data_IF_192497842475
#
_entry.id   IF_192497842475
#
_cell.length_a   1.000
_cell.length_b   1.000
_cell.length_c   1.000
_cell.angle_alpha   90.00
_cell.angle_beta   90.00
_cell.angle_gamma   90.00
#
_symmetry.space_group_name_H-M   'P 1'
#
loop_
_entity.id
_entity.type
_entity.pdbx_description
1 polymer ?
#
# COMPACT_ATOMS: atom_id res chain seq x y z
N UNK A 1 95.24 24.70 -23.91
CA UNK A 1 95.63 25.32 -22.85
C UNK A 1 94.84 26.87 -22.94
N UNK A 2 94.27 26.51 -21.64
CA UNK A 2 94.24 27.20 -20.85
C UNK A 2 94.28 28.79 -20.89
N UNK A 3 93.56 29.71 -20.50
CA UNK A 3 93.01 29.66 -19.20
C UNK A 3 91.99 30.96 -18.81
N UNK A 4 90.66 30.58 -17.85
CA UNK A 4 90.29 31.48 -17.13
C UNK A 4 89.81 33.33 -17.61
N UNK A 5 88.76 33.88 -17.57
CA UNK A 5 88.24 34.64 -16.28
C UNK A 5 86.68 34.91 -16.28
N UNK A 6 85.61 35.01 -15.48
CA UNK A 6 84.17 35.22 -14.69
C UNK A 6 83.96 36.80 -15.05
N UNK A 7 82.59 37.53 -14.46
CA UNK A 7 81.56 36.87 -13.84
C UNK A 7 80.50 37.60 -14.58
N UNK A 8 79.27 36.71 -13.91
CA UNK A 8 78.07 37.46 -13.65
C UNK A 8 77.05 37.49 -14.42
N UNK A 9 75.99 36.96 -14.08
CA UNK A 9 74.61 37.94 -13.40
C UNK A 9 73.27 36.41 -13.07
N UNK A 10 72.46 37.26 -11.99
CA UNK A 10 71.28 37.04 -11.52
C UNK A 10 70.30 36.01 -12.42
N UNK A 11 69.65 34.91 -10.99
CA UNK A 11 68.73 34.14 -11.20
C UNK A 11 67.06 35.12 -11.59
N UNK A 12 66.16 34.55 -11.96
CA UNK A 12 64.74 35.50 -11.83
C UNK A 12 63.89 34.53 -10.42
N UNK A 13 62.79 34.77 -10.45
CA UNK A 13 62.42 34.90 -9.81
C UNK A 13 60.77 33.71 -9.53
N UNK A 14 61.41 32.55 -8.68
CA UNK A 14 60.19 31.55 -8.61
C UNK A 14 58.25 32.27 -8.46
N UNK A 15 57.74 32.04 -8.54
CA UNK A 15 56.06 32.47 -8.54
C UNK A 15 55.42 31.58 -7.56
N UNK A 16 55.25 32.14 -6.69
CA UNK A 16 54.05 31.68 -5.39
C UNK A 16 52.77 31.27 -6.39
N UNK A 17 51.89 30.25 -6.49
CA UNK A 17 50.51 30.04 -6.66
C UNK A 17 50.37 29.54 -5.08
N UNK A 18 49.70 30.36 -4.19
CA UNK A 18 48.78 29.75 -3.49
C UNK A 18 47.13 29.38 -3.67
N UNK A 19 47.08 27.62 -3.73
CA UNK A 19 45.69 27.49 -4.11
C UNK A 19 45.28 26.80 -2.62
N UNK A 20 44.08 27.75 -1.78
CA UNK A 20 43.49 27.72 -1.07
C UNK A 20 42.48 26.82 -0.88
N UNK A 21 42.95 25.35 -0.75
CA UNK A 21 41.62 24.54 -0.67
C UNK A 21 41.01 24.87 0.49
N UNK A 22 39.40 24.80 0.31
CA UNK A 22 38.25 25.25 1.40
C UNK A 22 37.65 23.41 1.60
N UNK A 23 38.10 22.79 2.15
CA UNK A 23 37.21 21.41 2.58
C UNK A 23 36.32 22.07 3.57
N UNK A 24 34.95 22.66 3.27
CA UNK A 24 34.09 22.57 3.67
C UNK A 24 33.34 21.19 4.06
N UNK A 25 33.60 20.16 4.92
CA UNK A 25 33.14 19.11 5.03
C UNK A 25 32.10 19.40 6.52
N UNK A 26 31.15 19.70 6.67
CA UNK A 26 30.33 19.47 7.52
C UNK A 26 29.85 18.48 7.84
N UNK A 27 29.99 17.09 8.29
CA UNK A 27 30.04 16.29 9.18
C UNK A 27 28.64 16.61 9.74
N UNK A 28 27.64 15.96 9.36
CA UNK A 28 26.29 16.09 9.97
C UNK A 28 26.42 15.08 11.18
N UNK A 29 26.27 15.88 12.71
CA UNK A 29 25.73 15.43 13.62
C UNK A 29 25.43 14.38 13.53
N UNK A 30 26.01 13.22 14.22
CA UNK A 30 25.18 11.82 14.39
C UNK A 30 25.12 11.54 15.84
N UNK A 31 24.16 11.13 16.17
CA UNK A 31 23.67 11.10 17.83
C UNK A 31 24.24 10.12 18.46
N UNK A 32 24.81 10.57 19.48
CA UNK A 32 25.25 9.86 20.93
C UNK A 32 24.72 8.56 21.01
N UNK A 33 24.94 7.57 20.61
CA UNK A 33 24.90 5.99 20.90
C UNK A 33 25.13 4.95 19.94
N UNK A 34 24.48 3.60 20.49
CA UNK A 34 24.43 2.82 19.68
C UNK A 34 24.00 2.47 18.16
N UNK A 35 24.48 2.31 17.10
CA UNK A 35 23.47 2.24 16.07
C UNK A 35 22.34 1.52 16.06
N UNK A 36 21.22 1.59 15.05
CA UNK A 36 20.19 0.62 15.75
C UNK A 36 20.40 -0.53 14.98
N UNK A 37 20.10 -1.55 15.82
CA UNK A 37 19.86 -3.46 15.49
C UNK A 37 19.54 -2.89 14.17
N UNK A 38 20.39 -4.14 13.26
CA UNK A 38 20.08 -4.02 11.97
C UNK A 38 19.19 -4.98 11.79
N UNK A 39 18.45 -4.62 10.25
CA UNK A 39 17.07 -5.38 10.18
C UNK A 39 17.56 -6.87 9.53
N UNK A 40 16.62 -7.96 10.42
CA UNK A 40 17.11 -9.71 10.18
C UNK A 40 16.00 -9.46 8.62
N UNK A 41 14.64 -9.11 9.11
CA UNK A 41 13.83 -9.75 8.11
C UNK A 41 12.91 -8.12 8.27
N UNK A 42 12.24 -8.11 6.73
CA UNK A 42 11.05 -7.59 6.87
C UNK A 42 9.69 -8.23 6.42
N UNK A 43 8.45 -7.72 6.57
CA UNK A 43 7.01 -8.70 7.19
C UNK A 43 5.91 -8.09 6.26
N UNK A 44 5.33 -8.13 5.44
CA UNK A 44 4.35 -7.79 5.02
C UNK A 44 2.69 -7.90 5.52
N UNK A 45 2.17 -7.00 5.65
CA UNK A 45 0.80 -7.21 7.07
C UNK A 45 0.03 -6.66 5.59
N UNK A 46 -1.18 -7.64 6.07
CA UNK A 46 -2.77 -7.37 4.93
C UNK A 46 -3.59 -7.55 6.71
N UNK A 47 -4.35 -6.35 6.28
CA UNK A 47 -5.53 -5.46 7.33
C UNK A 47 -6.62 -5.38 7.12
N UNK A 48 -7.27 -5.48 8.09
CA UNK A 48 -9.10 -4.95 7.81
C UNK A 48 -9.50 -3.99 8.66
N UNK A 49 -9.96 -3.07 7.83
CA UNK A 49 -10.71 -1.88 8.76
C UNK A 49 -12.24 -1.50 8.93
N UNK A 50 -12.92 -2.28 9.34
CA UNK A 50 -14.85 -2.23 9.24
C UNK A 50 -15.23 -2.00 10.22
N UNK A 51 -16.76 -1.58 10.38
CA UNK A 51 -17.83 -0.67 11.11
C UNK A 51 -17.15 0.38 11.50
N UNK A 52 -17.50 0.90 12.78
CA UNK A 52 -16.88 2.48 13.41
C UNK A 52 -15.40 2.52 13.12
N UNK A 53 -14.45 1.58 12.70
CA UNK A 53 -13.36 2.09 12.24
C UNK A 53 -12.85 2.69 11.23
N UNK A 54 -13.94 2.39 10.20
CA UNK A 54 -14.02 2.90 8.87
C UNK A 54 -13.98 4.29 8.55
N UNK A 55 -14.21 5.08 10.00
CA UNK A 55 -14.29 6.45 9.84
C UNK A 55 -13.17 7.15 10.41
N UNK A 56 -11.97 5.77 11.33
CA UNK A 56 -10.58 6.50 11.79
C UNK A 56 -9.92 7.35 10.61
N UNK A 57 -9.22 8.33 10.82
CA UNK A 57 -7.87 8.84 10.04
C UNK A 57 -6.77 7.70 9.79
N UNK A 58 -6.43 7.99 9.08
CA UNK A 58 -5.30 7.19 8.41
C UNK A 58 -4.23 7.08 9.82
N UNK A 59 -3.61 8.32 10.48
CA UNK A 59 -3.21 8.56 11.71
C UNK A 59 -3.83 8.34 12.71
N UNK A 60 -4.56 7.51 12.60
CA UNK A 60 -5.07 7.33 14.39
C UNK A 60 -5.01 5.70 13.95
N UNK A 61 -4.96 4.96 12.89
CA UNK A 61 -4.89 3.84 12.18
C UNK A 61 -3.21 3.24 12.87
N UNK A 62 -2.73 3.91 12.11
CA UNK A 62 -0.98 3.94 12.70
C UNK A 62 -0.90 4.04 14.29
N UNK A 63 -1.26 5.07 14.79
CA UNK A 63 -1.05 5.37 16.45
C UNK A 63 -1.18 3.48 16.95
N UNK A 64 -2.69 3.12 16.28
CA UNK A 64 -3.11 1.99 16.97
C UNK A 64 -1.99 0.87 16.96
N UNK A 65 -1.70 0.57 15.36
CA UNK A 65 -0.89 -0.40 15.00
C UNK A 65 0.34 -0.21 15.95
N UNK A 66 0.95 1.08 15.87
CA UNK A 66 2.33 1.13 16.36
C UNK A 66 1.52 0.40 18.13
N UNK A 67 0.85 0.74 19.22
CA UNK A 67 0.74 0.50 20.04
C UNK A 67 0.49 -1.16 20.12
N UNK A 68 -0.09 -1.74 18.94
CA UNK A 68 -0.05 -2.87 19.26
C UNK A 68 1.08 -3.93 18.44
N UNK A 69 2.21 -3.14 18.04
CA UNK A 69 3.42 -3.72 17.82
C UNK A 69 4.40 -3.76 19.31
N UNK A 70 3.49 -2.91 20.10
CA UNK A 70 4.39 -2.53 21.35
C UNK A 70 3.85 -3.42 22.23
N UNK A 71 2.49 -3.52 22.37
CA UNK A 71 2.02 -4.71 23.08
C UNK A 71 1.92 -6.12 22.98
N UNK A 72 2.24 -6.79 21.43
CA UNK A 72 2.77 -7.75 21.33
C UNK A 72 4.29 -7.92 21.38
N UNK A 73 4.86 -7.02 21.86
CA UNK A 73 6.44 -7.35 22.11
C UNK A 73 7.36 -7.46 20.42
N UNK A 74 6.76 -6.78 19.42
CA UNK A 74 7.38 -6.72 18.09
C UNK A 74 8.76 -6.60 18.58
N UNK A 75 10.02 -6.97 17.69
CA UNK A 75 11.28 -6.24 17.67
C UNK A 75 10.74 -5.81 16.68
N UNK A 76 10.26 -4.58 16.16
CA UNK A 76 10.44 -3.80 15.31
C UNK A 76 11.74 -2.75 15.24
N UNK A 77 12.68 -2.87 13.80
CA UNK A 77 13.78 -2.25 13.90
C UNK A 77 13.20 -0.82 13.41
N UNK A 78 14.28 0.40 14.15
CA UNK A 78 14.44 1.64 14.38
C UNK A 78 14.85 2.48 12.99
N UNK A 79 14.61 3.16 12.97
CA UNK A 79 15.30 4.26 12.05
C UNK A 79 16.75 4.60 13.19
N UNK A 80 17.81 5.41 11.91
CA UNK A 80 19.01 5.91 12.96
C UNK A 80 18.66 7.37 13.12
N UNK A 81 19.22 8.18 13.92
CA UNK A 81 18.61 9.62 13.86
C UNK A 81 18.49 9.89 15.40
N UNK A 82 18.46 11.45 15.40
CA UNK A 82 18.28 11.89 16.90
C UNK A 82 17.26 11.56 17.64
N UNK A 83 15.89 11.36 16.03
CA UNK A 83 14.75 11.06 16.61
C UNK A 83 14.31 9.40 15.86
N UNK A 84 14.60 8.32 16.91
CA UNK A 84 14.36 6.39 16.32
C UNK A 84 12.69 6.57 15.88
N UNK A 85 12.31 6.39 14.69
CA UNK A 85 11.19 5.79 14.32
C UNK A 85 11.09 4.69 14.05
N UNK A 86 9.82 3.78 14.20
CA UNK A 86 9.62 2.16 13.91
C UNK A 86 9.65 2.23 12.30
N UNK A 87 10.00 1.29 11.92
CA UNK A 87 10.37 0.74 10.28
C UNK A 87 9.50 0.47 10.23
N UNK A 88 7.98 1.31 9.88
CA UNK A 88 6.66 0.89 9.16
C UNK A 88 6.69 1.76 8.04
N UNK A 89 5.74 1.00 6.72
CA UNK A 89 5.62 1.66 5.72
C UNK A 89 4.76 1.30 5.43
N UNK A 90 3.73 2.36 5.42
CA UNK A 90 1.92 2.00 4.64
C UNK A 90 2.01 2.13 3.28
N UNK A 91 1.59 1.11 2.62
CA UNK A 91 1.50 0.42 1.06
C UNK A 91 0.15 0.64 0.52
N UNK A 92 0.54 1.82 -0.35
CA UNK A 92 -0.95 1.88 -1.45
C UNK A 92 -1.83 3.20 -0.77
N UNK A 93 -2.55 3.66 -1.54
CA UNK A 93 -3.54 4.78 -1.05
C UNK A 93 -4.48 4.05 0.24
N UNK A 94 -4.59 4.39 1.26
CA UNK A 94 -5.18 4.32 2.28
C UNK A 94 -6.17 4.37 1.83
N UNK A 95 -7.55 3.58 2.40
CA UNK A 95 -9.00 4.02 2.32
C UNK A 95 -9.78 5.04 2.84
N UNK A 96 -10.08 5.93 1.78
CA UNK A 96 -10.64 7.61 2.54
C UNK A 96 -11.51 7.07 3.71
N UNK A 97 -11.94 8.26 4.95
CA UNK A 97 -12.39 8.09 6.10
C UNK A 97 -14.13 8.15 5.58
N UNK A 98 -14.40 7.02 5.86
CA UNK A 98 -15.94 6.83 5.84
C UNK A 98 -16.37 5.13 4.67
N UNK A 99 -14.53 4.88 4.70
CA UNK A 99 -14.95 3.44 3.55
C UNK A 99 -13.94 2.39 4.34
N UNK A 100 -15.04 1.36 4.10
CA UNK A 100 -14.43 0.33 5.12
C UNK A 100 -12.95 -0.77 3.82
N UNK A 101 -12.65 -1.57 4.12
CA UNK A 101 -11.21 -2.29 3.05
C UNK A 101 -10.99 -3.56 4.63
N UNK A 102 -11.05 -4.30 3.20
CA UNK A 102 -10.26 -6.26 3.50
C UNK A 102 -8.91 -5.78 2.99
N UNK A 103 -8.24 -4.84 2.31
CA UNK A 103 -7.11 -4.97 1.99
C UNK A 103 -6.33 -3.86 1.82
N UNK A 104 -6.03 -3.65 3.11
CA UNK A 104 -4.95 -2.59 3.51
C UNK A 104 -3.41 -3.36 3.89
N UNK A 105 -2.34 -2.44 3.40
CA UNK A 105 -1.68 -3.28 3.35
C UNK A 105 -0.28 -2.35 4.10
N UNK A 106 0.95 -3.01 5.21
CA UNK A 106 2.30 -2.50 5.66
C UNK A 106 2.96 -3.20 5.53
N UNK A 107 4.22 -3.02 5.43
CA UNK A 107 5.21 -3.37 5.66
C UNK A 107 6.12 -3.29 6.86
N UNK A 108 6.71 -4.19 7.51
CA UNK A 108 7.60 -4.02 9.00
C UNK A 108 8.91 -4.85 8.70
N UNK A 109 9.83 -3.78 9.33
CA UNK A 109 11.47 -4.43 9.22
C UNK A 109 11.54 -4.67 10.87
N UNK A 110 12.07 -6.14 11.43
CA UNK A 110 12.39 -6.46 12.26
C UNK A 110 13.58 -6.71 12.74
N UNK A 111 14.33 -6.75 13.98
CA UNK A 111 15.67 -6.98 14.28
C UNK A 111 15.91 -8.45 14.68
N UNK A 112 15.09 -9.36 14.64
CA UNK A 112 15.28 -10.25 14.58
C UNK A 112 14.23 -11.60 13.96
N UNK A 113 14.54 -12.45 13.27
CA UNK A 113 13.47 -13.14 12.54
C UNK A 113 12.07 -13.99 13.61
N UNK A 114 11.05 -13.68 12.94
CA UNK A 114 9.37 -13.61 13.86
C UNK A 114 8.91 -14.86 12.60
N UNK A 115 7.85 -15.51 13.42
CA UNK A 115 7.52 -16.39 12.81
C UNK A 115 6.17 -15.52 12.14
N UNK A 116 5.85 -15.26 11.02
CA UNK A 116 4.34 -14.77 10.66
C UNK A 116 3.31 -14.96 10.88
N UNK A 117 3.15 -16.13 11.71
CA UNK A 117 1.89 -16.65 12.21
C UNK A 117 1.31 -16.30 13.48
N UNK A 118 2.75 -16.40 14.08
CA UNK A 118 3.06 -16.01 15.32
C UNK A 118 2.08 -14.66 15.62
N UNK A 119 3.17 -13.66 14.94
CA UNK A 119 2.91 -12.16 14.45
C UNK A 119 1.92 -11.91 13.93
N UNK A 120 1.18 -12.35 13.27
CA UNK A 120 -0.14 -12.64 13.03
C UNK A 120 -1.34 -12.41 13.59
N UNK A 121 -0.81 -13.40 14.62
CA UNK A 121 -1.65 -13.79 15.88
C UNK A 121 -2.16 -12.49 17.01
N UNK A 122 -0.64 -12.61 17.45
CA UNK A 122 -0.35 -11.06 18.78
C UNK A 122 -0.87 -10.48 18.36
N UNK A 123 -0.22 -9.57 16.97
CA UNK A 123 -1.23 -8.26 16.75
C UNK A 123 -2.27 -8.12 16.72
N UNK A 124 -2.82 -9.53 15.92
CA UNK A 124 -4.49 -9.44 15.96
C UNK A 124 -4.90 -9.14 16.86
N UNK A 125 -4.77 -9.76 18.42
CA UNK A 125 -5.37 -10.07 19.54
C UNK A 125 -4.61 -8.97 20.08
N UNK A 126 -3.67 -8.01 19.88
CA UNK A 126 -3.27 -6.69 20.43
C UNK A 126 -4.28 -5.38 19.87
N UNK A 127 -4.75 -5.38 18.30
CA UNK A 127 -6.28 -4.41 17.93
C UNK A 127 -7.24 -4.38 18.65
N UNK A 128 -7.90 -3.29 18.51
CA UNK A 128 -9.37 -3.09 19.04
C UNK A 128 -10.51 -3.77 17.37
N UNK A 129 -11.24 -4.27 18.28
CA UNK A 129 -12.31 -4.40 17.05
C UNK A 129 -12.38 -3.76 16.05
N UNK A 130 -12.42 -4.53 14.73
CA UNK A 130 -12.83 -3.70 13.49
C UNK A 130 -11.55 -3.42 13.01
N UNK A 131 -10.02 -3.88 13.58
CA UNK A 131 -8.93 -3.24 13.19
C UNK A 131 -8.46 -4.81 13.01
N UNK A 132 -8.28 -5.66 12.13
CA UNK A 132 -8.25 -6.69 12.07
C UNK A 132 -6.91 -7.28 11.00
N UNK A 133 -5.48 -8.10 11.80
CA UNK A 133 -4.74 -8.42 10.86
C UNK A 133 -5.19 -9.89 10.15
N UNK A 134 -5.54 -9.73 8.95
CA UNK A 134 -5.92 -11.05 8.16
C UNK A 134 -4.83 -11.72 7.68
N UNK A 135 -3.77 -11.14 6.94
CA UNK A 135 -2.46 -12.15 6.85
C UNK A 135 -1.06 -11.46 7.31
N UNK A 136 0.19 -12.27 7.39
CA UNK A 136 1.59 -11.52 7.20
C UNK A 136 2.12 -13.07 6.62
N UNK A 137 3.15 -12.17 5.83
CA UNK A 137 4.04 -13.19 4.79
C UNK A 137 5.20 -12.35 5.10
N UNK A 138 6.60 -13.19 5.25
CA UNK A 138 8.01 -12.68 4.92
C UNK A 138 7.89 -11.72 3.94
N UNK A 139 8.38 -10.89 3.72
CA UNK A 139 8.83 -10.17 2.44
C UNK A 139 9.85 -10.77 1.43
N UNK A 140 9.12 -10.80 0.27
CA UNK A 140 10.35 -10.86 -0.53
C UNK A 140 11.01 -9.78 -1.43
N UNK A 141 11.15 -10.08 -2.68
CA UNK A 141 12.00 -9.18 -3.29
C UNK A 141 10.99 -7.97 -4.05
N UNK A 142 11.02 -7.05 -4.42
CA UNK A 142 10.56 -5.71 -4.88
C UNK A 142 9.81 -5.32 -4.12
N UNK A 143 9.22 -4.24 -4.49
CA UNK A 143 8.26 -2.77 -3.84
C UNK A 143 6.94 -3.78 -3.72
N UNK A 144 6.06 -4.12 -2.74
CA UNK A 144 4.40 -4.11 -2.44
C UNK A 144 3.56 -3.21 -3.07
N UNK A 145 4.40 -1.81 -3.17
CA UNK A 145 3.17 -0.71 -3.57
C UNK A 145 3.26 -0.75 -5.20
N UNK A 146 4.03 -1.51 -5.79
CA UNK A 146 4.22 -1.69 -7.38
C UNK A 146 3.63 -2.88 -7.56
N UNK A 147 2.99 -3.49 -6.74
CA UNK A 147 2.40 -5.02 -7.07
C UNK A 147 0.62 -4.46 -6.65
N UNK A 148 0.22 -3.11 -6.06
CA UNK A 148 -1.05 -3.28 -6.15
C UNK A 148 -1.27 -2.34 -7.51
N UNK A 149 -1.90 -3.06 -8.65
CA UNK A 149 -2.35 -1.86 -9.77
C UNK A 149 -4.34 -2.06 -9.47
N UNK A 150 -4.66 -2.47 -8.75
CA UNK A 150 -5.87 -2.59 -8.97
C UNK A 150 -6.94 -2.69 -7.84
N UNK A 151 -7.89 -2.51 -7.75
CA UNK A 151 -8.94 -2.50 -6.72
C UNK A 151 -10.56 -3.11 -7.13
N UNK A 152 -10.64 -4.16 -6.30
CA UNK A 152 -11.97 -4.68 -6.30
C UNK A 152 -13.03 -4.15 -4.79
N UNK A 153 -13.95 -3.79 -5.40
CA UNK A 153 -14.83 -2.42 -4.22
C UNK A 153 -16.57 -3.24 -4.55
N UNK A 154 -16.84 -2.94 -3.33
CA UNK A 154 -18.05 -3.70 -3.10
C UNK A 154 -18.81 -2.11 -2.64
N UNK A 155 -20.08 -1.55 -3.20
CA UNK A 155 -20.74 -0.60 -2.72
C UNK A 155 -22.19 -0.86 -2.23
N UNK A 156 -22.65 -0.88 -1.64
CA UNK A 156 -23.90 -0.94 -0.75
C UNK A 156 -25.35 -0.04 -1.12
N UNK A 157 -25.84 -0.23 -1.36
CA UNK A 157 -26.94 0.97 -2.13
C UNK A 157 -28.40 0.56 -1.71
N UNK A 158 -28.85 0.79 -0.16
CA UNK A 158 -30.03 0.65 0.37
C UNK A 158 -31.10 1.73 0.07
N UNK A 159 -32.31 0.89 -0.35
CA UNK A 159 -33.51 1.32 -1.09
C UNK A 159 -32.92 1.90 -2.28
N UNK A 160 -32.19 1.50 -3.16
CA UNK A 160 -31.82 2.10 -4.75
C UNK A 160 -32.96 1.01 -5.28
N UNK A 161 -33.36 1.49 -6.52
CA UNK A 161 -33.92 1.04 -7.44
C UNK A 161 -33.32 0.02 -8.53
N UNK A 162 -33.38 -0.87 -8.31
CA UNK A 162 -32.38 -2.27 -9.33
C UNK A 162 -32.54 -2.34 -10.58
N UNK A 163 -33.62 -2.15 -11.21
CA UNK A 163 -33.41 -1.27 -12.44
C UNK A 163 -33.36 -0.14 -12.70
N UNK A 164 -33.05 1.24 -12.19
CA UNK A 164 -32.23 1.97 -12.54
C UNK A 164 -30.55 1.74 -12.32
N UNK A 165 -30.66 1.20 -11.36
CA UNK A 165 -29.20 0.54 -11.42
C UNK A 165 -28.23 -0.05 -12.32
N UNK A 166 -29.41 -0.98 -12.52
CA UNK A 166 -28.65 -2.03 -13.98
C UNK A 166 -28.89 -1.06 -14.97
N UNK A 167 -29.65 -0.27 -15.58
CA UNK A 167 -29.75 0.61 -17.18
C UNK A 167 -27.90 1.58 -16.77
N UNK A 168 -28.05 1.99 -15.11
CA UNK A 168 -27.30 3.48 -14.93
C UNK A 168 -25.46 2.57 -15.54
N UNK A 169 -25.68 1.42 -14.79
CA UNK A 169 -24.27 0.94 -15.18
C UNK A 169 -24.12 0.04 -16.83
N UNK A 170 -25.24 -0.49 -17.15
CA UNK A 170 -25.19 -0.32 -18.65
C UNK A 170 -24.70 0.72 -19.57
N UNK A 171 -25.07 1.86 -19.52
CA UNK A 171 -24.81 3.26 -19.71
C UNK A 171 -23.39 3.65 -19.28
N UNK A 172 -22.97 3.47 -18.40
CA UNK A 172 -21.48 3.55 -17.68
C UNK A 172 -20.36 2.70 -18.33
N UNK A 173 -20.71 1.55 -18.72
CA UNK A 173 -19.67 0.74 -19.16
C UNK A 173 -20.16 0.73 -21.13
N UNK A 174 -20.87 1.18 -21.38
CA UNK A 174 -21.13 1.61 -22.78
C UNK A 174 -20.04 3.03 -23.08
N UNK A 175 -20.34 3.87 -22.46
CA UNK A 175 -19.69 4.70 -22.87
C UNK A 175 -18.12 4.79 -22.90
N UNK A 176 -17.14 5.65 -23.96
CA UNK A 176 -16.15 5.43 -24.25
C UNK A 176 -15.38 6.38 -23.23
N UNK A 177 -16.17 7.46 -22.54
CA UNK A 177 -15.79 8.55 -21.41
C UNK A 177 -16.40 9.22 -21.03
N UNK A 178 -16.09 8.80 -19.65
CA UNK A 178 -17.00 9.66 -18.81
C UNK A 178 -16.59 10.46 -18.12
N UNK A 179 -16.30 12.05 -18.09
CA UNK A 179 -15.25 12.94 -17.47
C UNK A 179 -16.36 13.34 -16.14
N UNK A 180 -15.33 13.28 -15.27
CA UNK A 180 -15.75 13.90 -13.87
C UNK A 180 -14.83 14.77 -13.22
N UNK A 181 -15.07 15.58 -12.15
CA UNK A 181 -14.34 16.80 -12.03
C UNK A 181 -14.27 16.49 -10.16
N UNK A 182 -13.35 16.46 -9.31
CA UNK A 182 -12.55 16.19 -8.17
C UNK A 182 -11.78 17.11 -7.42
N UNK A 183 -12.19 17.64 -6.37
CA UNK A 183 -11.61 18.95 -5.77
C UNK A 183 -10.17 18.22 -4.99
N UNK A 184 -9.02 18.88 -5.31
CA UNK A 184 -7.89 18.15 -4.56
C UNK A 184 -7.42 19.88 -4.17
N UNK A 185 -6.27 19.09 -3.40
CA UNK A 185 -5.51 20.44 -2.79
C UNK A 185 -4.75 21.31 -3.74
N UNK A 186 -5.00 20.73 -4.94
CA UNK A 186 -4.26 21.24 -5.67
C UNK A 186 -5.30 22.52 -6.72
N UNK A 187 -6.18 21.99 -6.00
CA UNK A 187 -7.35 22.77 -6.52
C UNK A 187 -8.39 21.64 -7.93
N UNK A 188 -9.04 22.31 -8.31
CA UNK A 188 -10.27 21.04 -9.13
C UNK A 188 -9.80 20.77 -10.73
N UNK A 189 -9.73 19.27 -10.22
CA UNK A 189 -9.33 18.57 -11.64
C UNK A 189 -10.43 17.80 -12.35
N UNK A 190 -10.55 17.72 -13.52
CA UNK A 190 -10.92 16.86 -14.39
C UNK A 190 -10.06 15.98 -15.05
N UNK A 191 -11.01 14.54 -14.91
CA UNK A 191 -10.56 13.08 -15.57
C UNK A 191 -11.19 12.14 -15.87
N UNK A 192 -11.14 11.20 -16.71
CA UNK A 192 -11.74 10.30 -17.52
C UNK A 192 -12.09 9.16 -16.23
N UNK A 193 -12.98 9.10 -15.62
CA UNK A 193 -13.30 8.00 -14.77
C UNK A 193 -13.83 6.67 -15.46
N UNK A 194 -13.88 6.86 -16.59
CA UNK A 194 -14.35 5.22 -17.26
C UNK A 194 -13.14 4.74 -17.45
N UNK A 195 -12.31 5.06 -17.79
CA UNK A 195 -10.78 4.63 -18.37
C UNK A 195 -9.99 3.56 -17.31
N UNK A 196 -10.41 4.00 -16.08
CA UNK A 196 -9.94 3.26 -15.06
C UNK A 196 -10.42 1.85 -14.66
N UNK A 197 -12.04 1.81 -15.11
CA UNK A 197 -13.00 1.07 -14.63
C UNK A 197 -12.96 -0.58 -14.92
N UNK A 198 -12.71 -1.43 -15.21
CA UNK A 198 -12.41 -2.81 -15.66
C UNK A 198 -13.68 -3.76 -15.86
N UNK A 199 -14.63 -3.38 -14.21
CA UNK A 199 -15.77 -3.97 -14.88
C UNK A 199 -16.54 -3.18 -13.47
N UNK A 200 -17.82 -2.90 -14.30
CA UNK A 200 -19.06 -2.29 -13.38
C UNK A 200 -20.11 -3.38 -13.35
N UNK A 201 -20.80 -4.05 -12.35
CA UNK A 201 -21.70 -4.69 -12.29
C UNK A 201 -22.81 -4.31 -11.04
N UNK A 202 -24.21 -4.39 -11.25
CA UNK A 202 -25.05 -4.32 -10.24
C UNK A 202 -25.94 -5.38 -9.61
N UNK A 203 -26.03 -5.92 -8.62
CA UNK A 203 -26.63 -7.08 -8.31
C UNK A 203 -27.34 -6.84 -7.02
N UNK A 204 -28.84 -7.49 -6.59
CA UNK A 204 -29.88 -7.43 -6.11
C UNK A 204 -29.05 -8.37 -4.38
N UNK A 205 -29.64 -7.58 -3.44
CA UNK A 205 -29.27 -8.69 -2.14
C UNK A 205 -30.22 -8.13 -1.12
N UNK A 206 -31.00 -9.40 -1.21
CA UNK A 206 -32.56 -9.09 -0.17
C UNK A 206 -32.06 -9.11 1.08
N UNK A 207 -31.84 -7.66 1.73
CA UNK A 207 -31.43 -7.62 2.99
C UNK A 207 -32.56 -7.97 4.21
N UNK A 208 -32.14 -8.91 4.74
CA UNK A 208 -33.18 -9.47 5.84
C UNK A 208 -32.24 -9.25 7.32
N UNK A 209 -32.74 -7.66 7.27
CA UNK A 209 -32.90 -7.55 9.33
C UNK A 209 -33.50 -7.70 9.87
N UNK A 210 -33.40 -8.69 11.07
CA UNK A 210 -33.78 -9.13 11.95
C UNK A 210 -34.40 -8.14 12.63
N UNK A 211 -35.27 -8.48 12.22
CA UNK A 211 -36.45 -7.16 13.79
C UNK A 211 -37.36 -6.44 13.18
N UNK A 212 -37.18 -6.16 11.87
CA UNK A 212 -37.91 -4.46 11.09
C UNK A 212 -38.96 -6.00 9.78
N UNK A 213 -39.46 -5.78 9.45
CA UNK A 213 -41.22 -6.46 8.89
C UNK A 213 -40.46 -5.37 7.13
N UNK A 214 -39.59 -4.73 6.48
CA UNK A 214 -39.64 -3.88 4.89
C UNK A 214 -38.56 -4.80 4.52
N UNK A 215 -38.37 -5.53 3.82
CA UNK A 215 -37.45 -5.71 2.75
C UNK A 215 -37.09 -4.79 2.23
N UNK A 216 -36.30 -3.80 2.26
CA UNK A 216 -35.93 -2.26 1.26
C UNK A 216 -34.54 -3.35 0.19
N UNK A 217 -35.08 -3.05 -0.78
CA UNK A 217 -34.04 -3.38 -1.98
C UNK A 217 -32.57 -2.71 -1.85
N UNK A 218 -32.01 -3.68 -1.90
CA UNK A 218 -30.66 -3.30 -1.57
C UNK A 218 -29.70 -3.47 -3.03
N UNK A 219 -29.46 -2.74 -3.43
CA UNK A 219 -28.61 -3.12 -4.21
C UNK A 219 -26.76 -2.96 -4.37
N UNK A 220 -26.32 -3.76 -4.53
CA UNK A 220 -25.11 -3.61 -5.16
C UNK A 220 -24.12 -3.53 -5.84
N UNK A 221 -23.06 -2.26 -5.75
CA UNK A 221 -22.06 -2.55 -6.77
C UNK A 221 -20.96 -3.01 -6.86
N UNK A 222 -20.69 -3.82 -7.59
CA UNK A 222 -19.18 -4.33 -7.52
C UNK A 222 -18.22 -4.01 -9.52
N UNK A 223 -17.15 -3.45 -8.57
CA UNK A 223 -16.64 -3.04 -9.21
C UNK A 223 -14.70 -3.06 -9.26
N UNK A 224 -14.20 -3.62 -10.32
CA UNK A 224 -12.81 -3.36 -10.33
C UNK A 224 -12.34 -1.89 -10.67
N UNK A 225 -11.11 -1.32 -10.56
CA UNK A 225 -11.12 -0.24 -10.72
C UNK A 225 -9.57 -0.08 -10.98
N UNK A 226 -8.98 -0.20 -12.03
CA UNK A 226 -6.97 0.49 -12.31
C UNK A 226 -6.64 1.57 -11.14
N UNK A 227 -5.57 1.39 -10.52
CA UNK A 227 -4.79 2.32 -10.18
C UNK A 227 -4.29 2.93 -11.12
N UNK A 228 -4.67 4.49 -11.40
CA UNK A 228 -4.20 5.62 -12.31
C UNK A 228 -3.94 6.14 -11.53
N UNK A 229 -2.87 7.64 -12.11
CA UNK A 229 -2.86 8.88 -11.53
C UNK A 229 -3.63 10.00 -12.80
N UNK A 230 -4.92 10.72 -11.85
CA UNK A 230 -5.41 10.45 -11.11
C UNK A 230 -6.10 9.38 -10.45
N UNK A 231 -6.18 8.96 -9.61
CA UNK A 231 -7.07 7.64 -8.90
C UNK A 231 -8.18 7.70 -8.93
N UNK A 232 -9.02 7.27 -9.61
CA UNK A 232 -10.56 7.16 -9.71
C UNK A 232 -10.98 6.55 -8.51
N UNK A 233 -11.85 7.16 -7.77
CA UNK A 233 -11.93 5.99 -6.82
C UNK A 233 -13.75 5.73 -6.76
N UNK A 234 -14.24 5.11 -5.94
CA UNK A 234 -15.93 4.93 -5.55
C UNK A 234 -16.48 6.05 -6.07
N UNK A 235 -16.60 7.63 -5.47
CA UNK A 235 -17.31 8.23 -5.66
C UNK A 235 -17.39 8.93 -6.81
N UNK A 236 -16.17 8.58 -7.57
CA UNK A 236 -16.16 9.47 -8.68
C UNK A 236 -17.17 8.73 -9.73
N UNK A 237 -16.61 7.25 -9.87
CA UNK A 237 -17.35 6.23 -10.58
C UNK A 237 -19.30 6.37 -10.14
N UNK A 238 -19.64 6.53 -8.92
CA UNK A 238 -21.25 7.30 -9.05
C UNK A 238 -21.19 8.23 -9.41
N UNK A 239 -20.16 9.34 -9.46
CA UNK A 239 -20.47 10.53 -10.25
C UNK A 239 -20.90 10.68 -11.45
N UNK A 240 -19.52 9.18 -11.84
CA UNK A 240 -20.13 8.95 -13.30
C UNK A 240 -21.23 8.50 -14.05
N UNK A 241 -22.02 7.45 -12.83
CA UNK A 241 -23.02 7.15 -12.92
C UNK A 241 -24.51 7.98 -12.98
N UNK A 242 -24.53 8.92 -12.22
CA UNK A 242 -25.10 9.98 -12.26
C UNK A 242 -25.44 11.06 -13.54
N UNK A 243 -23.75 11.18 -14.10
CA UNK A 243 -24.03 11.82 -15.55
C UNK A 243 -24.65 11.12 -16.61
N UNK A 244 -24.00 9.75 -16.79
CA UNK A 244 -24.82 8.74 -17.85
C UNK A 244 -26.18 8.78 -17.40
N UNK A 245 -26.62 8.41 -16.37
CA UNK A 245 -28.02 8.02 -16.59
C UNK A 245 -29.49 8.35 -15.41
N UNK A 246 -28.81 9.98 -14.66
CA UNK A 246 -29.29 10.58 -13.41
C UNK A 246 -29.29 9.73 -12.36
N UNK A 247 -28.46 8.23 -12.01
CA UNK A 247 -28.26 7.82 -11.24
C UNK A 247 -28.46 8.29 -9.89
N UNK A 248 -28.29 8.37 -8.72
CA UNK A 248 -28.45 8.98 -7.54
C UNK A 248 -29.11 7.92 -6.75
N UNK A 249 -27.36 7.30 -5.39
CA UNK A 249 -28.40 7.01 -4.80
C UNK A 249 -29.13 7.91 -3.65
N UNK A 250 -30.35 7.02 -3.07
CA UNK A 250 -31.22 7.75 -2.09
C UNK A 250 -30.93 7.95 -0.62
N UNK A 251 -29.65 7.25 -0.29
CA UNK A 251 -28.89 7.10 1.37
C UNK A 251 -27.16 7.44 0.50
N UNK A 252 -26.61 7.61 1.92
CA UNK A 252 -25.14 7.81 1.57
C UNK A 252 -25.22 6.23 1.48
N UNK A 253 -24.07 5.97 0.07
CA UNK A 253 -23.42 4.55 -0.17
C UNK A 253 -22.61 4.21 1.07
N UNK A 254 -22.81 2.64 1.27
CA UNK A 254 -21.40 1.78 1.78
C UNK A 254 -20.49 1.76 1.05
N UNK A 255 -19.07 1.86 1.20
CA UNK A 255 -18.36 1.49 0.34
C UNK A 255 -17.21 0.46 0.93
N UNK A 256 -17.07 -0.92 0.52
CA UNK A 256 -15.82 -1.38 1.17
C UNK A 256 -15.01 -2.04 0.32
N UNK A 257 -13.74 -2.10 0.24
CA UNK A 257 -12.75 -2.51 -0.88
C UNK A 257 -12.34 -4.07 -0.28
N UNK A 258 -12.70 -4.96 -1.27
CA UNK A 258 -12.96 -6.41 -0.93
C UNK A 258 -11.32 -6.86 -1.07
N UNK A 259 -10.56 -6.31 -2.07
CA UNK A 259 -9.48 -6.82 -2.66
C UNK A 259 -8.68 -5.68 -3.03
N UNK A 260 -6.97 -5.96 -3.03
CA UNK A 260 -6.16 -4.86 -3.78
C UNK A 260 -4.83 -5.50 -3.95
N UNK A 261 -4.44 -5.38 -5.63
CA UNK A 261 -3.15 -6.14 -6.19
C UNK A 261 -2.93 -6.04 -7.37
N UNK A 262 -2.20 -7.05 -7.79
CA UNK A 262 -1.66 -7.33 -9.10
C UNK A 262 -3.00 -7.68 -10.06
N UNK A 263 -3.13 -7.27 -11.13
CA UNK A 263 -4.57 -7.37 -12.47
C UNK A 263 -4.04 -8.97 -12.47
N UNK A 264 -5.16 -9.66 -12.71
CA UNK A 264 -4.95 -10.80 -13.37
C UNK A 264 -6.32 -10.40 -14.46
N UNK A 265 -5.33 -10.45 -15.67
CA UNK A 265 -5.97 -10.60 -17.22
C UNK A 265 -7.14 -11.37 -17.37
N UNK A 266 -6.54 -12.57 -17.05
CA UNK A 266 -7.66 -13.64 -17.21
C UNK A 266 -8.81 -13.42 -16.57
N UNK A 267 -8.72 -12.91 -15.26
CA UNK A 267 -10.20 -12.92 -14.27
C UNK A 267 -10.66 -11.32 -14.29
N UNK A 268 -9.86 -10.34 -14.40
CA UNK A 268 -10.18 -8.99 -14.68
C UNK A 268 -10.37 -8.29 -13.15
N UNK A 269 -9.99 -9.61 -12.21
CA UNK A 269 -10.37 -9.12 -10.81
C UNK A 269 -8.46 -9.14 -10.14
N UNK A 270 -8.53 -8.38 -9.23
CA UNK A 270 -7.35 -8.32 -8.37
C UNK A 270 -6.63 -9.69 -7.46
N UNK A 271 -5.62 -10.36 -8.09
CA UNK A 271 -4.60 -11.15 -7.45
C UNK A 271 -4.46 -10.93 -6.43
N UNK A 272 -3.43 -11.73 -5.81
CA UNK A 272 -2.78 -11.64 -4.37
C UNK A 272 -2.03 -10.95 -4.34
N UNK A 273 -1.75 -9.76 -3.87
CA UNK A 273 0.02 -9.68 -3.93
C UNK A 273 0.94 -9.91 -3.31
N UNK A 274 0.49 -10.90 -2.09
CA UNK A 274 1.55 -11.64 -1.59
C UNK A 274 1.90 -13.09 -2.03
N UNK A 275 1.31 -13.24 -3.31
CA UNK A 275 1.64 -14.78 -4.26
C UNK A 275 2.96 -15.11 -4.22
N UNK A 276 3.77 -14.02 -4.81
CA UNK A 276 5.42 -14.00 -4.83
C UNK A 276 5.91 -14.31 -3.99
N UNK A 277 5.67 -13.78 -2.46
CA UNK A 277 5.77 -14.21 -1.40
C UNK A 277 6.27 -15.30 -0.53
N UNK A 278 4.99 -15.66 -0.84
CA UNK A 278 4.65 -16.99 -0.14
C UNK A 278 5.68 -18.16 -1.11
N UNK A 279 5.86 -17.93 -2.48
CA UNK A 279 6.18 -18.73 -3.38
C UNK A 279 7.54 -19.00 -3.15
N UNK A 280 8.53 -17.99 -2.27
CA UNK A 280 10.00 -17.63 -2.40
C UNK A 280 9.97 -18.84 -0.67
N UNK A 281 8.98 -18.77 -0.04
CA UNK A 281 8.94 -19.61 1.70
C UNK A 281 8.96 -20.61 0.80
N UNK A 282 7.86 -21.70 0.17
CA UNK A 282 7.83 -22.58 -0.36
C UNK A 282 9.54 -23.00 -0.87
N UNK A 283 10.21 -22.34 -1.37
CA UNK A 283 11.08 -23.02 -2.41
C UNK A 283 12.26 -23.25 -1.79
N UNK A 284 11.82 -22.52 0.13
CA UNK A 284 13.79 -23.05 0.71
C UNK A 284 13.21 -24.27 1.08
N UNK A 285 12.50 -25.12 1.46
CA UNK A 285 12.33 -26.37 1.73
C UNK A 285 12.68 -27.43 0.65
N UNK A 286 14.38 -28.02 0.55
CA UNK A 286 14.60 -28.71 -0.38
C UNK A 286 14.89 -29.69 0.73
N UNK A 287 13.51 -30.54 0.30
CA UNK A 287 14.39 -32.18 0.83
C UNK A 287 15.22 -32.88 0.68
N UNK A 288 15.74 -33.66 2.12
CA UNK A 288 17.21 -34.03 1.67
C UNK A 288 17.04 -35.58 0.76
N UNK A 289 17.65 -35.43 -0.35
CA UNK A 289 17.44 -36.39 -1.05
C UNK A 289 18.22 -37.40 -0.53
N UNK A 290 17.56 -38.47 0.41
CA UNK A 290 18.10 -39.76 0.89
C UNK A 290 19.01 -40.87 -0.50
N UNK A 291 20.37 -40.48 -0.23
CA UNK A 291 21.09 -41.04 -0.48
C UNK A 291 20.95 -42.56 0.09
N UNK A 292 20.69 -43.52 -0.41
CA UNK A 292 20.29 -44.97 0.04
C UNK A 292 21.29 -44.97 -0.51
N UNK A 293 22.56 -45.68 0.48
CA UNK A 293 23.95 -46.51 0.33
C UNK A 293 23.61 -47.91 0.32
N UNK A 294 23.69 -48.47 -0.74
CA UNK A 294 23.49 -49.79 -1.05
C UNK A 294 24.86 -50.71 -0.51
N UNK A 295 24.92 -51.01 0.79
CA UNK A 295 26.01 -51.99 1.10
C UNK A 295 25.96 -53.29 0.65
N UNK A 296 27.11 -53.60 0.29
CA UNK A 296 27.35 -55.06 -0.16
C UNK A 296 26.61 -56.39 0.70
N UNK A 297 25.77 -57.62 0.18
CA UNK A 297 26.15 -58.77 0.98
C UNK A 297 25.72 -59.65 -0.17
#
# INVERSE_FOLDING_TARGET
MSEVDRAGHGLPAARRTTATGKEDTTLKPVPDGPPPAPVAQRLRVRYAKRGRLRFTSHRDISRALERALRRADVPVAFSAGFSPHPKISYVGAAAPTGVASEAEYLEISVTRECDPGGLRAALDASLPPGLDVLDVVEAGTGSLADRLECSAWRIRLPGADPALARAAVERFNAAERIEVERLTKKGMRRFDAREAVVSLEAAEEAETTAGQASSQSCVILRMVVRHATPAVRPDDVLTGLRLVADFAPPVPPEVTRLAQGPLDVRTGAPADPFGLDRDNSRGGETEPVSEHVGGDL
#
